data_IF_487938688788
#
_entry.id   IF_487938688788
#
_cell.length_a   1.000
_cell.length_b   1.000
_cell.length_c   1.000
_cell.angle_alpha   90.00
_cell.angle_beta   90.00
_cell.angle_gamma   90.00
#
_symmetry.space_group_name_H-M   'P 1'
#
loop_
_entity.id
_entity.type
_entity.pdbx_description
1 polymer ?
#
# COMPACT_ATOMS: atom_id res chain seq x y z
N UNK A 1 -5.06 5.96 50.95
CA UNK A 1 -6.39 6.65 50.01
C UNK A 1 -5.24 7.03 48.73
N UNK A 2 -4.20 8.52 49.19
CA UNK A 2 -3.67 8.87 48.15
C UNK A 2 -2.95 8.22 47.22
N UNK A 3 -2.93 7.22 47.56
CA UNK A 3 -1.21 6.08 46.68
C UNK A 3 -2.22 5.64 45.86
N UNK A 4 -3.25 5.10 45.66
CA UNK A 4 -4.15 4.33 44.83
C UNK A 4 -5.07 4.91 44.00
N UNK A 5 -5.00 5.92 44.10
CA UNK A 5 -5.74 7.47 43.19
C UNK A 5 -4.50 7.74 42.22
N UNK A 6 -3.28 7.62 42.55
CA UNK A 6 -2.40 8.49 41.76
C UNK A 6 -1.35 6.97 40.82
N UNK A 7 -2.02 5.59 41.59
CA UNK A 7 -1.93 4.60 40.27
C UNK A 7 -2.95 4.37 39.60
N UNK A 8 -3.94 4.73 39.71
CA UNK A 8 -5.56 4.50 38.76
C UNK A 8 -5.09 5.86 37.44
N UNK A 9 -4.64 7.03 38.09
CA UNK A 9 -4.61 8.04 36.68
C UNK A 9 -3.27 7.31 36.33
N UNK A 10 -2.39 7.32 36.73
CA UNK A 10 -1.06 6.51 35.78
C UNK A 10 -1.38 5.31 35.06
N UNK A 11 -2.50 4.73 35.43
CA UNK A 11 -2.82 3.61 34.31
C UNK A 11 -4.15 3.89 33.29
N UNK A 12 -4.94 4.80 33.42
CA UNK A 12 -5.57 5.55 32.51
C UNK A 12 -5.00 6.40 31.60
N UNK A 13 -3.62 6.86 31.80
CA UNK A 13 -2.99 7.84 31.02
C UNK A 13 -2.39 6.63 30.07
N UNK A 14 -1.64 5.53 30.61
CA UNK A 14 -1.32 4.95 29.39
C UNK A 14 -1.62 4.30 29.00
N UNK A 15 -3.12 3.84 29.13
CA UNK A 15 -3.64 3.48 28.19
C UNK A 15 -4.64 4.29 27.06
N UNK A 16 -4.51 4.99 27.51
CA UNK A 16 -4.99 5.97 26.83
C UNK A 16 -3.47 6.81 25.89
N UNK A 17 -2.78 6.66 26.09
CA UNK A 17 -1.59 7.00 24.86
C UNK A 17 -1.05 5.43 24.03
N UNK A 18 -1.53 3.96 24.73
CA UNK A 18 -1.21 2.97 23.85
C UNK A 18 -2.00 2.92 22.37
N UNK A 19 -3.35 3.38 23.09
CA UNK A 19 -4.95 3.33 22.09
C UNK A 19 -4.61 4.57 21.15
N UNK A 20 -3.79 5.64 21.92
CA UNK A 20 -3.55 6.51 20.68
C UNK A 20 -2.97 6.20 19.39
N UNK A 21 -1.98 5.68 20.62
CA UNK A 21 -0.04 5.34 19.19
C UNK A 21 -1.12 4.27 18.58
N UNK A 22 -1.66 3.27 19.09
CA UNK A 22 -2.28 1.81 18.24
C UNK A 22 -3.25 2.50 16.89
N UNK A 23 -4.13 3.45 17.46
CA UNK A 23 -4.86 3.42 16.34
C UNK A 23 -4.42 4.50 15.00
N UNK A 24 -3.37 5.22 15.44
CA UNK A 24 -2.69 6.11 14.88
C UNK A 24 -1.63 5.22 13.52
N UNK A 25 -1.00 4.16 14.20
CA UNK A 25 -0.16 3.31 14.00
C UNK A 25 -1.02 2.52 12.67
N UNK A 26 -2.05 1.83 12.94
CA UNK A 26 -2.64 0.96 12.18
C UNK A 26 -3.64 1.71 11.50
N UNK A 27 -3.94 2.84 11.39
CA UNK A 27 -4.60 3.70 10.12
C UNK A 27 -3.51 4.06 9.44
N UNK A 28 -2.23 4.45 9.36
CA UNK A 28 -1.01 4.17 8.28
C UNK A 28 -0.71 3.28 8.00
N UNK A 29 -0.75 1.97 8.72
CA UNK A 29 -0.28 0.64 8.30
C UNK A 29 -1.15 0.40 6.95
N UNK A 30 -2.96 0.58 7.07
CA UNK A 30 -3.65 0.10 6.59
C UNK A 30 -3.71 0.90 5.34
N UNK A 31 -3.63 2.17 5.34
CA UNK A 31 -3.25 3.27 4.06
C UNK A 31 -1.81 2.92 3.51
N UNK A 32 -0.76 2.45 3.73
CA UNK A 32 0.53 1.88 3.32
C UNK A 32 0.17 0.73 2.65
N UNK A 33 -0.23 -0.30 2.85
CA UNK A 33 -0.78 -1.88 2.72
C UNK A 33 -1.83 -1.24 1.12
N UNK A 34 -2.90 -0.84 1.24
CA UNK A 34 -3.55 -0.59 0.17
C UNK A 34 -2.51 -0.32 -0.92
N UNK A 35 -1.92 1.09 -0.50
CA UNK A 35 -0.93 1.48 -1.68
C UNK A 35 -0.10 0.36 -2.37
N UNK A 36 0.61 -0.64 -1.06
CA UNK A 36 1.45 -1.43 -1.36
C UNK A 36 0.59 -2.40 -2.58
N UNK A 37 -0.50 -3.19 -2.17
CA UNK A 37 -0.95 -3.56 -2.89
C UNK A 37 -1.33 -3.28 -4.01
N UNK A 38 -2.05 -1.98 -4.02
CA UNK A 38 -1.92 -1.32 -5.69
C UNK A 38 -0.39 -1.42 -6.28
N UNK A 39 0.39 -1.11 -6.42
CA UNK A 39 1.65 -1.08 -6.97
C UNK A 39 2.34 -2.47 -7.65
N UNK A 40 2.08 -3.26 -6.34
CA UNK A 40 2.19 -4.70 -6.55
C UNK A 40 1.17 -4.78 -8.01
N UNK A 41 -0.16 -4.92 -8.44
CA UNK A 41 -1.01 -5.24 -8.99
C UNK A 41 -0.87 -4.12 -10.95
N UNK A 42 -0.03 -2.73 -10.24
CA UNK A 42 0.54 -2.24 -11.24
C UNK A 42 1.52 -3.19 -11.72
N UNK A 43 2.59 -3.68 -11.22
CA UNK A 43 3.87 -4.19 -11.28
C UNK A 43 3.04 -5.36 -12.34
N UNK A 44 2.53 -6.32 -11.86
CA UNK A 44 2.62 -7.47 -12.29
C UNK A 44 1.33 -7.10 -13.78
N UNK A 45 0.70 -5.96 -13.74
CA UNK A 45 -0.04 -5.41 -15.50
C UNK A 45 0.76 -4.89 -16.57
N UNK A 46 1.80 -4.46 -15.71
CA UNK A 46 2.85 -4.25 -16.89
C UNK A 46 3.39 -4.87 -17.12
N UNK A 47 4.20 -6.04 -16.36
CA UNK A 47 4.69 -7.10 -16.71
C UNK A 47 3.99 -8.37 -17.71
N UNK A 48 2.96 -8.44 -17.86
CA UNK A 48 2.17 -9.38 -18.01
C UNK A 48 1.86 -8.47 -19.79
N UNK A 49 1.81 -7.45 -19.87
CA UNK A 49 1.13 -6.56 -20.99
C UNK A 49 2.07 -6.49 -21.77
N UNK A 50 3.64 -6.76 -21.31
CA UNK A 50 4.75 -6.42 -22.39
C UNK A 50 4.72 -6.45 -23.80
N UNK A 51 5.35 -6.27 -24.79
CA UNK A 51 5.82 -6.38 -26.12
C UNK A 51 6.88 -5.80 -26.74
N UNK A 52 7.27 -6.77 -26.99
CA UNK A 52 8.77 -5.94 -27.78
C UNK A 52 8.64 -4.99 -28.97
N UNK A 53 9.35 -4.23 -29.34
CA UNK A 53 9.62 -3.48 -30.37
C UNK A 53 11.16 -3.12 -30.99
N UNK A 54 11.27 -3.89 -31.73
CA UNK A 54 12.82 -3.27 -32.56
C UNK A 54 12.70 -2.30 -33.28
N UNK A 55 13.30 -1.27 -32.67
CA UNK A 55 14.09 0.14 -33.20
C UNK A 55 14.93 -0.57 -34.64
N UNK A 56 15.20 0.78 -35.96
CA UNK A 56 15.91 0.80 -36.86
C UNK A 56 17.60 0.21 -36.59
N UNK A 57 17.45 0.25 -35.46
CA UNK A 57 19.06 0.11 -34.93
C UNK A 57 19.41 -1.11 -34.62
N UNK A 58 18.69 -2.49 -34.57
CA UNK A 58 18.31 -3.37 -33.55
C UNK A 58 18.49 -3.62 -31.75
N UNK A 59 17.32 -2.21 -31.84
CA UNK A 59 18.05 -2.21 -30.05
C UNK A 59 16.48 -2.59 -30.07
N UNK A 60 16.41 -3.21 -28.91
CA UNK A 60 15.06 -4.28 -28.56
C UNK A 60 14.25 -3.29 -26.91
N UNK A 61 13.44 -2.84 -27.05
CA UNK A 61 12.55 -1.95 -26.05
C UNK A 61 11.59 -2.28 -25.90
N UNK A 62 11.26 -2.78 -24.56
CA UNK A 62 9.50 -3.47 -24.03
C UNK A 62 9.08 -2.75 -23.66
N UNK A 63 7.78 -2.26 -24.40
CA UNK A 63 6.64 -1.49 -23.72
C UNK A 63 5.37 -2.22 -23.29
N UNK A 64 4.53 -1.82 -22.14
CA UNK A 64 3.08 -2.38 -22.07
C UNK A 64 2.06 -1.74 -23.10
N UNK A 65 1.75 -2.40 -23.64
CA UNK A 65 0.07 -2.59 -24.30
C UNK A 65 -0.67 -1.83 -23.99
N UNK A 66 -1.36 -0.80 -23.69
CA UNK A 66 -1.83 0.59 -22.89
C UNK A 66 -3.59 -0.48 -22.77
N UNK A 67 -3.93 -1.33 -23.70
CA UNK A 67 -4.87 -1.46 -23.97
C UNK A 67 -4.94 -2.61 -22.35
N UNK A 68 -4.22 -3.52 -23.07
CA UNK A 68 -4.23 -5.00 -22.07
C UNK A 68 -3.62 -4.41 -20.61
N UNK A 69 -3.05 -3.82 -20.03
CA UNK A 69 -2.52 -3.11 -19.06
C UNK A 69 -3.75 -2.54 -18.57
N UNK A 70 -4.79 -1.66 -18.81
CA UNK A 70 -5.91 -1.11 -18.76
C UNK A 70 -6.75 -1.96 -18.18
N UNK A 71 -7.03 -3.26 -19.35
CA UNK A 71 -7.92 -4.20 -18.80
C UNK A 71 -7.72 -4.99 -17.49
N UNK A 72 -6.46 -5.08 -17.35
CA UNK A 72 -5.93 -5.90 -16.44
C UNK A 72 -6.07 -5.13 -15.00
N UNK A 73 -5.73 -3.43 -14.72
CA UNK A 73 -5.59 -3.22 -13.74
C UNK A 73 -7.50 -3.02 -13.34
N UNK A 74 -8.40 -2.73 -14.67
CA UNK A 74 -9.65 -2.81 -14.39
C UNK A 74 -10.29 -4.40 -13.95
N UNK A 75 -9.71 -5.52 -14.31
CA UNK A 75 -9.83 -6.81 -13.78
C UNK A 75 -9.68 -6.72 -12.43
N UNK A 76 -8.37 -6.29 -11.65
CA UNK A 76 -7.79 -5.85 -10.25
C UNK A 76 -8.49 -4.68 -9.40
N UNK A 77 -9.41 -4.19 -10.18
CA UNK A 77 -10.65 -3.63 -9.21
C UNK A 77 -9.70 -1.69 -9.52
N UNK A 78 -8.26 -1.82 -9.89
CA UNK A 78 -7.56 -0.53 -9.48
C UNK A 78 -8.78 0.03 -10.80
N UNK A 79 -8.53 1.57 -10.86
CA UNK A 79 -8.91 2.42 -11.62
C UNK A 79 -8.07 3.51 -11.88
#
# INVERSE_FOLDING_TARGET
MKNQIGTLLGFVILTAALTAVSFVGLNKFASLREIEIENEARFQCAESSRYQVTGADNVIVWYPVSDLYSKCLQEKGIK
#
